data_IF_608042378951
#
_entry.id   IF_608042378951
#
_cell.length_a   1.000
_cell.length_b   1.000
_cell.length_c   1.000
_cell.angle_alpha   90.00
_cell.angle_beta   90.00
_cell.angle_gamma   90.00
#
_symmetry.space_group_name_H-M   'P 1'
#
loop_
_entity.id
_entity.type
_entity.pdbx_description
1 polymer ?
#
# COMPACT_ATOMS: atom_id res chain seq x y z
N UNK A 1 -30.98 52.53 62.15
CA UNK A 1 -31.43 51.43 61.65
C UNK A 1 -30.97 51.97 59.63
N UNK A 2 -29.94 51.51 60.03
CA UNK A 2 -29.02 52.59 57.95
C UNK A 2 -28.57 51.23 57.30
N UNK A 3 -28.97 51.67 56.25
CA UNK A 3 -28.57 50.38 54.99
C UNK A 3 -27.33 50.99 54.59
N UNK A 4 -26.49 49.68 54.37
CA UNK A 4 -25.14 49.70 53.27
C UNK A 4 -25.48 49.13 52.50
N UNK A 5 -25.15 49.70 51.41
CA UNK A 5 -25.05 49.28 49.35
C UNK A 5 -23.53 48.85 50.02
N UNK A 6 -23.59 47.37 49.34
CA UNK A 6 -21.68 47.09 48.70
C UNK A 6 -22.10 47.08 47.63
N UNK A 7 -20.47 48.04 47.13
CA UNK A 7 -20.67 48.21 45.41
C UNK A 7 -19.72 46.81 45.44
N UNK A 8 -20.13 45.94 44.18
CA UNK A 8 -18.74 44.62 44.03
C UNK A 8 -18.42 45.36 42.80
N UNK A 9 -16.82 45.68 42.89
CA UNK A 9 -15.90 46.60 41.99
C UNK A 9 -15.54 45.57 41.51
N UNK A 10 -16.07 44.93 39.97
CA UNK A 10 -15.52 44.24 38.64
C UNK A 10 -13.97 44.77 38.60
N UNK A 11 -13.24 43.84 39.41
CA UNK A 11 -11.64 44.26 38.48
C UNK A 11 -11.28 43.71 37.12
N UNK A 12 -11.68 44.31 36.34
CA UNK A 12 -11.27 43.95 35.24
C UNK A 12 -9.48 43.48 35.37
N UNK A 13 -9.31 42.50 35.03
CA UNK A 13 -7.83 42.35 35.33
C UNK A 13 -7.50 42.45 33.34
N UNK A 14 -7.05 43.49 33.24
CA UNK A 14 -6.06 43.59 31.57
C UNK A 14 -5.10 42.94 32.43
N UNK A 15 -4.76 41.80 31.44
CA UNK A 15 -3.77 40.32 31.26
C UNK A 15 -3.19 41.34 29.61
N UNK A 16 -2.44 42.57 29.92
CA UNK A 16 -1.64 42.26 28.52
C UNK A 16 -0.12 41.50 29.04
N UNK A 17 -0.89 40.36 28.10
CA UNK A 17 0.30 39.53 27.79
C UNK A 17 1.26 40.30 27.03
N UNK A 18 2.45 40.66 27.17
CA UNK A 18 3.66 41.32 26.56
C UNK A 18 4.12 40.02 25.46
N UNK A 19 3.56 40.28 24.31
CA UNK A 19 3.97 40.04 23.22
C UNK A 19 5.72 40.23 23.21
N UNK A 20 6.36 39.57 23.96
CA UNK A 20 7.42 39.63 23.97
C UNK A 20 8.14 38.38 22.73
N UNK A 21 8.69 38.69 21.77
CA UNK A 21 8.94 37.91 20.97
C UNK A 21 9.57 36.95 21.00
N UNK A 22 8.98 35.40 20.93
CA UNK A 22 9.71 34.30 20.66
C UNK A 22 9.89 34.79 19.20
N UNK A 23 11.19 35.21 18.85
CA UNK A 23 11.62 34.79 17.54
C UNK A 23 11.46 33.39 17.35
N UNK A 24 10.51 33.46 16.97
CA UNK A 24 11.12 31.92 16.26
C UNK A 24 12.38 32.03 15.27
N UNK A 25 13.30 31.80 16.00
CA UNK A 25 14.75 31.38 15.07
C UNK A 25 14.36 30.51 14.36
N UNK A 26 14.41 30.46 13.15
CA UNK A 26 14.54 29.85 11.70
C UNK A 26 15.44 28.64 12.10
N UNK A 27 15.44 27.63 12.93
CA UNK A 27 15.74 26.66 13.36
C UNK A 27 15.53 26.03 12.07
N UNK A 28 17.14 26.01 11.24
CA UNK A 28 16.89 25.03 10.14
C UNK A 28 17.42 23.96 10.49
N UNK A 29 16.53 23.52 10.65
CA UNK A 29 16.14 21.74 10.36
C UNK A 29 16.83 21.51 9.36
N UNK A 30 18.47 21.82 9.22
CA UNK A 30 19.03 21.09 8.37
C UNK A 30 19.15 19.35 9.30
N UNK A 31 18.06 18.86 9.05
CA UNK A 31 18.14 17.29 9.61
C UNK A 31 19.30 16.84 8.74
N UNK A 32 20.42 16.83 9.46
CA UNK A 32 21.56 16.07 9.15
C UNK A 32 20.96 14.81 8.94
N UNK A 33 20.62 14.39 7.54
CA UNK A 33 20.13 13.21 7.36
C UNK A 33 22.05 12.73 7.11
N UNK A 34 22.78 12.15 8.36
CA UNK A 34 24.45 12.08 8.39
C UNK A 34 24.06 10.57 7.16
N UNK A 35 24.45 10.71 6.29
CA UNK A 35 24.75 9.76 5.05
C UNK A 35 24.06 9.61 3.42
N UNK A 36 23.36 10.91 3.51
CA UNK A 36 22.18 11.36 2.32
C UNK A 36 23.29 11.37 0.86
N UNK A 37 22.93 9.73 0.87
CA UNK A 37 22.50 9.97 -1.22
C UNK A 37 22.25 11.07 -1.60
N UNK A 38 22.50 12.01 -2.29
CA UNK A 38 22.21 13.07 -2.74
C UNK A 38 20.75 12.46 -3.86
N UNK A 39 19.69 12.74 -3.61
CA UNK A 39 18.56 12.00 -3.85
C UNK A 39 18.51 13.25 -5.29
N UNK A 40 18.40 12.48 -6.43
CA UNK A 40 18.34 12.98 -8.04
C UNK A 40 16.80 14.02 -7.26
N UNK A 41 16.82 15.05 -8.54
CA UNK A 41 15.76 15.82 -8.55
C UNK A 41 14.93 15.26 -8.92
N UNK A 42 13.70 14.67 -8.13
CA UNK A 42 12.16 13.85 -8.37
C UNK A 42 12.19 14.99 -10.25
N UNK A 43 11.58 13.67 -10.48
CA UNK A 43 10.81 13.93 -12.00
C UNK A 43 9.13 14.64 -12.06
N UNK A 44 8.65 15.13 -12.83
CA UNK A 44 7.44 16.05 -12.68
C UNK A 44 6.44 15.09 -12.84
N UNK A 45 5.76 15.24 -11.54
CA UNK A 45 4.35 14.54 -11.41
C UNK A 45 3.60 14.39 -12.91
N UNK A 46 3.47 15.12 -13.53
CA UNK A 46 2.65 14.94 -14.86
C UNK A 46 3.07 14.49 -16.35
N UNK A 47 4.73 13.88 -15.63
CA UNK A 47 5.16 12.82 -16.66
C UNK A 47 5.19 11.56 -16.87
N UNK A 48 4.64 11.12 -15.31
CA UNK A 48 4.59 9.50 -15.12
C UNK A 48 3.14 9.24 -16.16
N UNK A 49 3.60 8.19 -16.92
CA UNK A 49 2.01 7.38 -17.31
C UNK A 49 1.51 6.60 -16.20
N UNK A 50 0.14 6.00 -16.56
CA UNK A 50 -0.47 4.89 -16.15
C UNK A 50 -0.39 3.76 -15.48
N UNK A 51 1.40 3.38 -16.39
CA UNK A 51 1.90 2.21 -15.92
C UNK A 51 3.38 2.17 -15.21
N UNK A 52 3.38 2.11 -14.26
CA UNK A 52 4.99 2.15 -13.72
C UNK A 52 6.28 1.21 -14.40
N UNK A 53 7.23 1.52 -14.53
CA UNK A 53 8.02 0.84 -15.31
C UNK A 53 9.31 1.07 -13.83
N UNK A 54 9.66 -0.20 -13.66
CA UNK A 54 10.49 -0.63 -12.92
C UNK A 54 11.86 0.32 -13.33
N UNK A 55 12.12 -0.05 -15.01
CA UNK A 55 13.23 0.17 -15.14
C UNK A 55 14.54 -1.23 -15.30
N UNK A 56 15.41 -1.37 -15.47
CA UNK A 56 16.34 -2.45 -15.96
C UNK A 56 17.17 -2.71 -14.08
N UNK A 57 16.82 -3.85 -13.94
CA UNK A 57 17.35 -4.55 -12.99
C UNK A 57 16.92 -4.19 -11.57
N UNK A 58 15.87 -3.89 -11.73
CA UNK A 58 14.80 -3.85 -10.34
C UNK A 58 13.38 -4.83 -10.59
N UNK A 59 13.66 -5.76 -9.82
CA UNK A 59 12.91 -6.85 -9.91
C UNK A 59 10.88 -6.18 -9.69
N UNK A 60 10.87 -5.70 -8.24
CA UNK A 60 9.61 -4.87 -7.90
C UNK A 60 9.49 -3.23 -7.40
N UNK A 61 9.02 -2.58 -7.48
CA UNK A 61 8.86 -1.90 -7.97
C UNK A 61 7.16 -1.16 -7.64
N UNK A 62 7.17 -0.57 -6.99
CA UNK A 62 5.66 0.34 -6.53
C UNK A 62 5.06 1.89 -6.20
N UNK A 63 4.10 1.97 -5.39
CA UNK A 63 3.86 3.06 -4.69
C UNK A 63 3.94 3.11 -3.31
N UNK A 64 3.96 3.95 -2.59
CA UNK A 64 3.86 3.94 -1.01
C UNK A 64 2.41 5.00 -0.97
N UNK A 65 1.43 4.63 -0.80
CA UNK A 65 0.21 5.59 -1.16
C UNK A 65 0.09 6.37 0.19
N UNK A 66 0.16 7.30 0.47
CA UNK A 66 -0.52 8.52 1.80
C UNK A 66 -1.88 8.88 1.76
N UNK A 67 -3.17 9.00 2.20
CA UNK A 67 -3.89 10.15 2.69
C UNK A 67 -3.69 11.06 3.32
N UNK A 68 -4.68 12.43 2.55
CA UNK A 68 -4.40 13.89 3.12
C UNK A 68 -5.36 13.60 4.32
N UNK A 69 -6.65 12.90 4.06
CA UNK A 69 -7.86 12.56 5.39
C UNK A 69 -8.82 14.14 4.67
N UNK A 70 -8.39 14.38 3.83
CA UNK A 70 -9.42 15.45 2.90
C UNK A 70 -10.52 14.89 2.12
N UNK A 71 -10.05 13.33 2.00
CA UNK A 71 -11.32 12.60 1.32
C UNK A 71 -12.40 12.19 1.82
N UNK A 72 -13.30 11.75 1.16
CA UNK A 72 -14.13 11.25 1.49
C UNK A 72 -14.95 10.35 2.17
N UNK A 73 -15.77 9.61 3.12
CA UNK A 73 -16.03 8.41 3.43
C UNK A 73 -15.03 8.09 4.81
N UNK A 74 -14.21 6.49 4.39
CA UNK A 74 -13.05 6.29 5.16
C UNK A 74 -12.04 7.26 4.76
N UNK A 75 -11.71 8.10 3.96
CA UNK A 75 -10.82 8.57 3.58
C UNK A 75 -10.84 10.14 4.43
N UNK A 76 -11.74 10.33 4.98
CA UNK A 76 -11.93 11.63 6.06
C UNK A 76 -11.52 11.06 7.44
N UNK A 77 -10.49 12.50 7.33
CA UNK A 77 -9.18 11.80 8.94
C UNK A 77 -9.02 12.83 9.49
N UNK A 78 -8.31 13.24 10.66
CA UNK A 78 -7.80 14.54 11.50
C UNK A 78 -6.42 14.36 10.88
N UNK A 79 -5.69 13.30 10.48
CA UNK A 79 -4.17 13.70 10.28
C UNK A 79 -3.71 13.06 9.09
N UNK A 80 -2.89 13.22 8.54
CA UNK A 80 -2.57 12.44 7.27
C UNK A 80 -1.90 10.93 7.74
N UNK A 81 -2.31 10.22 6.95
CA UNK A 81 -1.94 8.32 7.47
C UNK A 81 -1.99 7.30 6.35
N UNK A 82 -1.15 6.44 6.59
CA UNK A 82 -0.59 5.23 5.69
C UNK A 82 -1.73 4.91 4.97
N UNK A 83 -2.29 4.44 3.72
CA UNK A 83 -3.22 3.63 2.94
C UNK A 83 -2.29 2.39 2.53
N UNK A 84 -1.21 2.33 2.30
CA UNK A 84 -0.64 0.79 1.77
C UNK A 84 0.42 1.03 0.74
N UNK A 85 1.33 0.00 0.85
CA UNK A 85 2.56 -0.09 -0.28
C UNK A 85 1.96 -1.10 -1.46
N UNK A 86 2.19 -0.60 -2.16
CA UNK A 86 1.75 -1.34 -3.29
C UNK A 86 2.26 -1.85 -4.79
N UNK A 87 3.19 -2.89 -4.61
CA UNK A 87 3.98 -3.17 -6.22
C UNK A 87 2.94 -3.49 -7.34
N UNK A 88 3.18 -1.99 -8.06
CA UNK A 88 3.24 -1.90 -9.38
C UNK A 88 2.98 -2.89 -10.41
N UNK A 89 2.05 -4.30 -9.89
CA UNK A 89 2.20 -5.45 -10.80
C UNK A 89 0.92 -5.57 -12.08
N UNK A 90 1.36 -6.35 -13.41
CA UNK A 90 0.69 -6.53 -14.37
C UNK A 90 0.12 -5.27 -14.87
N UNK A 91 -0.89 -5.06 -14.72
CA UNK A 91 -2.02 -3.14 -15.63
C UNK A 91 -1.86 -2.31 -15.38
N UNK A 92 -0.64 -2.24 -13.62
CA UNK A 92 -0.33 -1.05 -13.12
C UNK A 92 1.11 -1.18 -13.10
N UNK A 93 1.96 -1.69 -13.62
CA UNK A 93 3.32 -1.73 -13.93
C UNK A 93 4.13 -2.66 -14.34
N UNK A 94 5.33 -2.92 -14.40
CA UNK A 94 6.07 -4.27 -14.91
C UNK A 94 6.65 -4.80 -13.38
N UNK A 95 6.28 -4.35 -12.43
CA UNK A 95 6.76 -5.03 -10.89
C UNK A 95 6.56 -6.75 -11.59
N UNK A 96 7.21 -7.33 -11.14
CA UNK A 96 6.91 -9.07 -11.01
C UNK A 96 6.48 -9.23 -9.23
N UNK A 97 5.35 -10.47 -9.24
CA UNK A 97 4.55 -10.52 -7.77
C UNK A 97 5.61 -11.47 -7.60
N UNK A 98 6.50 -10.84 -6.43
CA UNK A 98 7.20 -11.59 -5.68
C UNK A 98 6.80 -11.94 -4.01
N UNK A 99 6.59 -13.13 -4.13
CA UNK A 99 6.32 -13.64 -3.20
C UNK A 99 6.72 -13.80 -1.47
N UNK A 100 6.36 -14.05 -0.33
CA UNK A 100 7.05 -13.60 0.85
C UNK A 100 7.78 -14.86 0.69
N UNK A 101 9.23 -14.37 1.26
CA UNK A 101 10.06 -15.49 1.58
C UNK A 101 9.96 -16.84 2.89
N UNK A 102 8.94 -15.91 3.35
CA UNK A 102 9.18 -16.88 4.86
C UNK A 102 7.47 -17.46 5.07
N UNK A 103 6.50 -16.39 4.88
CA UNK A 103 5.61 -16.90 4.91
C UNK A 103 4.44 -15.70 4.07
N UNK A 104 3.38 -16.14 3.98
CA UNK A 104 2.03 -15.12 3.27
C UNK A 104 0.81 -15.60 4.20
N UNK A 105 1.36 -15.56 5.74
CA UNK A 105 0.01 -15.42 7.19
C UNK A 105 -0.27 -14.07 6.88
N UNK A 106 -1.58 -14.06 7.69
CA UNK A 106 -2.34 -12.54 7.64
C UNK A 106 -1.71 -12.32 8.98
N UNK A 107 -1.66 -10.75 8.97
CA UNK A 107 -0.74 -10.12 10.21
C UNK A 107 -2.18 -10.16 11.70
N UNK A 108 -1.72 -10.47 12.72
CA UNK A 108 -2.62 -10.69 13.79
C UNK A 108 -2.03 -9.84 14.83
N UNK A 109 -1.52 -8.53 14.72
CA UNK A 109 -1.40 -7.46 15.47
C UNK A 109 -1.61 -5.90 14.66
N UNK A 110 -1.82 -5.16 15.19
CA UNK A 110 -1.70 -3.77 14.35
C UNK A 110 0.03 -3.38 14.83
N UNK A 111 0.20 -2.33 13.50
CA UNK A 111 1.19 -1.97 13.39
C UNK A 111 1.12 -0.18 13.85
N UNK A 112 2.06 0.59 14.17
CA UNK A 112 1.79 1.90 14.86
C UNK A 112 1.28 2.62 13.72
N UNK A 113 1.40 2.57 12.31
CA UNK A 113 1.48 3.44 11.50
C UNK A 113 0.11 3.20 10.78
N UNK A 114 -0.86 2.34 11.19
CA UNK A 114 -2.18 2.20 10.90
C UNK A 114 -3.06 2.18 12.23
N UNK A 115 -2.94 2.50 13.05
CA UNK A 115 -3.00 3.06 14.92
C UNK A 115 -3.98 3.89 14.64
N UNK A 116 -4.90 4.12 13.76
CA UNK A 116 -5.51 5.66 13.82
C UNK A 116 -6.98 5.66 14.60
N UNK A 117 -6.58 6.23 15.59
CA UNK A 117 -7.87 6.30 17.12
C UNK A 117 -9.12 5.04 16.76
N UNK A 118 -8.38 4.07 17.38
CA UNK A 118 -9.43 3.16 18.54
C UNK A 118 -10.31 2.21 18.29
N UNK A 119 -10.03 1.68 17.02
CA UNK A 119 -10.58 0.01 16.92
C UNK A 119 -9.63 -0.43 16.02
N UNK A 120 -8.47 -1.66 17.25
CA UNK A 120 -7.83 -2.42 16.53
C UNK A 120 -8.16 -3.61 16.17
N UNK A 121 -9.42 -3.85 16.08
CA UNK A 121 -10.59 -4.67 14.93
C UNK A 121 -10.21 -4.51 13.64
N UNK A 122 -11.04 -3.07 13.45
CA UNK A 122 -10.78 -2.51 12.25
C UNK A 122 -9.29 -2.22 11.36
N UNK A 123 -8.43 -1.75 12.28
CA UNK A 123 -7.15 -1.76 12.34
C UNK A 123 -6.30 -3.18 11.44
N UNK A 124 -7.07 -4.29 12.33
CA UNK A 124 -6.19 -5.38 11.79
C UNK A 124 -7.31 -5.85 10.37
N UNK A 125 -8.35 -5.96 10.73
CA UNK A 125 -9.40 -6.14 9.26
C UNK A 125 -8.22 -5.41 7.61
N UNK A 126 -8.44 -3.87 7.64
CA UNK A 126 -7.81 -3.20 7.11
C UNK A 126 -6.17 -3.81 6.83
N UNK A 127 -5.12 -4.03 7.48
CA UNK A 127 -4.07 -4.32 7.43
C UNK A 127 -3.98 -6.15 6.82
N UNK A 128 -4.81 -6.92 7.14
CA UNK A 128 -5.47 -8.39 6.44
C UNK A 128 -5.51 -7.91 5.17
N UNK A 129 -6.26 -6.73 4.36
CA UNK A 129 -6.80 -6.18 3.09
C UNK A 129 -5.11 -5.94 2.01
N UNK A 130 -4.47 -4.89 3.18
CA UNK A 130 -3.45 -4.49 2.50
C UNK A 130 -2.20 -5.68 2.36
N UNK A 131 -1.74 -6.79 3.09
CA UNK A 131 -1.12 -7.78 2.83
C UNK A 131 -1.57 -8.83 1.77
N UNK A 132 -3.18 -9.22 1.96
CA UNK A 132 -3.54 -10.27 0.87
C UNK A 132 -3.63 -9.51 -0.46
N UNK A 133 -3.84 -8.11 -1.03
CA UNK A 133 -4.20 -7.60 -2.27
C UNK A 133 -2.64 -6.95 -2.29
N UNK A 134 -1.82 -6.67 -1.53
CA UNK A 134 -0.62 -6.15 -2.30
C UNK A 134 0.71 -6.73 -1.31
N UNK A 135 1.26 -6.90 -0.29
CA UNK A 135 2.07 -7.23 0.56
C UNK A 135 2.52 -8.59 -0.09
N UNK A 136 1.27 -9.32 -0.17
CA UNK A 136 2.10 -10.99 -0.77
C UNK A 136 2.65 -10.72 -2.17
N UNK A 137 3.07 -9.97 -2.66
CA UNK A 137 3.64 -9.76 -4.15
C UNK A 137 4.66 -8.32 -4.18
N UNK A 138 4.92 -8.10 -2.34
CA UNK A 138 5.90 -7.21 -1.84
C UNK A 138 7.51 -7.78 -2.08
N UNK A 139 7.91 -8.86 -2.53
CA UNK A 139 9.11 -9.29 -2.12
C UNK A 139 9.99 -9.37 -0.90
N UNK A 140 8.88 -9.68 0.45
CA UNK A 140 9.10 -9.19 1.97
C UNK A 140 9.66 -10.51 2.74
N UNK A 141 10.07 -10.58 3.94
CA UNK A 141 9.98 -12.12 4.03
C UNK A 141 8.35 -12.57 4.91
N UNK A 142 7.73 -11.84 5.31
CA UNK A 142 6.44 -11.71 5.98
C UNK A 142 5.69 -10.68 6.57
N UNK A 143 4.08 -10.78 6.77
CA UNK A 143 3.54 -9.69 7.11
C UNK A 143 4.34 -8.72 8.06
N UNK A 144 5.05 -8.97 9.22
CA UNK A 144 5.66 -8.31 10.15
C UNK A 144 6.79 -7.37 9.47
N UNK A 145 7.43 -7.65 8.22
CA UNK A 145 8.28 -7.42 7.44
C UNK A 145 8.42 -6.23 7.12
N UNK A 146 6.84 -6.59 5.97
CA UNK A 146 6.38 -5.66 4.79
C UNK A 146 5.64 -4.44 5.65
N UNK A 147 5.20 -4.60 6.75
CA UNK A 147 4.38 -3.51 7.93
C UNK A 147 5.55 -2.59 8.62
N UNK A 148 6.54 -3.20 9.00
CA UNK A 148 7.22 -2.95 9.12
C UNK A 148 7.97 -1.70 8.68
N UNK A 149 8.68 -2.05 7.41
CA UNK A 149 9.44 -1.28 5.99
C UNK A 149 7.87 -0.09 5.61
N UNK A 150 6.85 -0.16 5.56
CA UNK A 150 5.82 0.85 5.60
C UNK A 150 5.80 1.50 6.23
N UNK A 151 5.58 1.17 7.77
CA UNK A 151 6.03 2.22 8.74
C UNK A 151 7.06 3.21 8.71
N UNK A 152 8.50 2.34 8.25
CA UNK A 152 9.10 3.49 8.29
C UNK A 152 9.68 4.23 7.15
N UNK A 153 9.07 3.53 5.72
CA UNK A 153 9.08 5.14 4.49
C UNK A 153 8.00 5.98 4.94
N UNK A 154 7.09 5.65 5.50
CA UNK A 154 5.78 6.59 5.40
C UNK A 154 6.27 7.79 6.47
N UNK A 155 6.99 7.63 7.52
CA UNK A 155 6.72 8.53 8.87
C UNK A 155 7.41 9.89 8.47
N UNK A 156 8.66 9.87 7.77
CA UNK A 156 8.90 10.98 7.26
C UNK A 156 7.76 12.23 6.33
N UNK A 157 7.48 11.85 4.73
CA UNK A 157 6.67 11.98 3.97
C UNK A 157 5.43 12.39 4.84
N UNK A 158 4.56 11.63 5.88
CA UNK A 158 2.95 11.74 6.58
C UNK A 158 3.59 13.27 7.80
N UNK A 159 5.34 12.91 8.16
CA UNK A 159 5.41 14.87 9.07
C UNK A 159 5.19 15.75 7.82
N UNK A 160 5.85 16.27 6.62
CA UNK A 160 5.62 16.84 5.25
C UNK A 160 4.00 17.26 5.39
N UNK A 161 3.02 15.99 5.08
CA UNK A 161 1.79 16.33 4.80
C UNK A 161 1.42 17.05 6.01
N UNK A 162 1.25 16.54 6.84
CA UNK A 162 0.80 17.25 8.30
C UNK A 162 0.84 18.33 8.38
N UNK A 163 2.48 19.13 8.09
CA UNK A 163 3.11 20.20 8.33
C UNK A 163 1.73 20.85 7.01
N UNK A 164 2.18 20.57 5.81
CA UNK A 164 1.42 21.24 5.19
C UNK A 164 -0.17 21.51 4.90
N UNK A 165 -0.85 20.39 5.47
CA UNK A 165 -2.52 20.53 6.06
C UNK A 165 -2.66 21.47 7.24
N UNK A 166 -1.87 21.69 8.35
CA UNK A 166 -1.75 22.27 9.42
C UNK A 166 -1.74 23.91 8.77
N UNK A 167 -0.96 23.89 7.82
CA UNK A 167 -0.88 25.27 7.18
C UNK A 167 -2.13 25.40 6.00
N UNK A 168 -3.20 24.53 6.17
CA UNK A 168 -4.16 25.36 5.12
C UNK A 168 -4.01 24.69 3.41
N UNK A 169 -3.08 23.79 3.28
CA UNK A 169 -2.38 23.70 1.70
C UNK A 169 -3.35 22.88 1.38
N UNK A 170 -3.60 22.81 -0.11
CA UNK A 170 -4.32 21.58 -0.66
C UNK A 170 -3.68 20.93 -1.00
N UNK A 171 -4.12 19.06 -1.89
CA UNK A 171 -3.52 18.40 -2.16
C UNK A 171 -2.76 18.59 -3.08
N UNK A 172 -2.32 19.55 -4.04
CA UNK A 172 -1.37 20.01 -5.14
C UNK A 172 -0.04 20.33 -4.04
N UNK A 173 -0.40 21.21 -3.36
CA UNK A 173 0.64 22.13 -2.22
C UNK A 173 1.40 20.94 -1.51
N UNK A 174 0.58 20.24 -1.01
CA UNK A 174 1.20 18.87 -0.27
C UNK A 174 2.51 18.20 -0.69
N UNK A 175 1.79 17.72 -2.23
CA UNK A 175 2.81 16.78 -3.29
C UNK A 175 3.83 17.95 -3.66
N UNK A 176 3.75 18.93 -3.72
CA UNK A 176 4.79 20.06 -4.08
C UNK A 176 5.92 20.39 -2.94
N UNK A 177 5.16 20.08 -1.58
CA UNK A 177 6.28 19.89 -0.58
C UNK A 177 7.03 18.61 -0.32
N UNK A 178 6.43 17.54 -0.33
CA UNK A 178 6.81 15.91 -0.55
C UNK A 178 7.98 16.03 -1.85
N UNK A 179 7.68 17.01 -2.89
CA UNK A 179 8.81 16.84 -3.57
C UNK A 179 9.94 17.78 -3.95
N UNK A 180 9.97 18.62 -2.99
CA UNK A 180 10.61 19.95 -2.02
C UNK A 180 11.74 19.05 -1.16
N UNK A 181 10.74 18.05 -0.87
CA UNK A 181 11.19 17.39 0.46
C UNK A 181 12.37 15.86 0.14
N UNK A 182 11.97 15.67 -1.51
CA UNK A 182 12.77 14.67 -1.93
C UNK A 182 12.11 13.27 -2.33
N UNK A 183 10.62 13.30 -1.58
CA UNK A 183 9.66 12.46 -1.76
C UNK A 183 9.10 12.45 -2.93
N UNK A 184 9.93 11.71 -4.04
CA UNK A 184 9.10 12.03 -5.51
C UNK A 184 7.75 11.23 -5.56
N UNK A 185 6.58 12.31 -5.86
CA UNK A 185 5.70 12.11 -5.90
C UNK A 185 4.92 11.24 -7.35
N UNK A 186 4.53 10.18 -8.05
CA UNK A 186 3.99 9.52 -8.99
C UNK A 186 2.93 9.65 -9.19
N UNK A 187 1.77 10.24 -8.54
CA UNK A 187 0.59 10.57 -8.86
C UNK A 187 -0.15 10.85 -7.58
N UNK A 188 -1.18 11.89 -8.18
CA UNK A 188 -1.95 12.94 -7.40
C UNK A 188 -3.66 11.87 -7.38
N UNK A 189 -4.13 11.00 -6.12
CA UNK A 189 -5.25 10.52 -6.51
C UNK A 189 -6.45 11.52 -5.79
N UNK A 190 -6.52 12.50 -7.15
CA UNK A 190 -8.08 13.97 -6.26
C UNK A 190 -9.29 13.00 -5.86
N UNK A 191 -9.43 11.94 -6.03
CA UNK A 191 -10.79 11.64 -5.58
C UNK A 191 -10.99 11.33 -4.33
N UNK A 192 -10.23 10.29 -3.92
CA UNK A 192 -9.52 9.73 -2.78
C UNK A 192 -8.78 11.02 -1.81
N UNK A 193 -8.48 11.57 -2.17
CA UNK A 193 -7.08 12.94 -1.66
C UNK A 193 -6.14 11.93 -1.24
N UNK A 194 -5.19 11.17 -2.12
CA UNK A 194 -3.87 10.78 -1.85
C UNK A 194 -2.88 10.85 -2.89
N UNK A 195 -1.69 11.10 -1.95
CA UNK A 195 -0.63 10.56 -2.55
C UNK A 195 -0.12 9.18 -2.84
N UNK A 196 0.91 9.19 -3.97
CA UNK A 196 1.19 8.34 -4.15
C UNK A 196 2.99 8.00 -4.59
N UNK A 197 3.76 8.08 -3.34
CA UNK A 197 5.24 8.24 -3.88
C UNK A 197 5.53 6.95 -4.67
N UNK A 198 6.65 7.20 -5.54
CA UNK A 198 7.34 6.17 -5.96
C UNK A 198 8.26 5.53 -5.37
N UNK A 199 8.83 4.47 -5.19
CA UNK A 199 9.09 3.19 -4.61
C UNK A 199 9.74 2.11 -5.54
N UNK A 200 10.48 1.80 -4.80
CA UNK A 200 11.03 0.60 -5.27
C UNK A 200 11.92 -0.58 -4.53
N UNK A 201 12.39 -1.81 -4.33
CA UNK A 201 13.17 -2.90 -3.33
C UNK A 201 14.31 -3.28 -3.94
N UNK A 202 15.25 -3.35 -3.21
CA UNK A 202 16.63 -3.83 -3.50
C UNK A 202 16.94 -5.31 -3.40
N UNK A 203 17.64 -5.85 -4.08
CA UNK A 203 17.90 -7.04 -3.97
C UNK A 203 17.83 -7.98 -2.34
N UNK A 204 18.14 -7.25 -1.19
CA UNK A 204 18.01 -7.39 -0.28
C UNK A 204 16.26 -7.45 0.41
N UNK A 205 15.38 -7.07 -0.29
CA UNK A 205 14.02 -7.43 0.06
C UNK A 205 13.62 -5.96 0.42
N UNK A 206 14.74 -4.68 0.75
CA UNK A 206 14.44 -3.72 1.53
C UNK A 206 13.53 -2.56 0.48
N UNK A 207 12.85 -2.13 0.67
CA UNK A 207 11.85 -1.06 -0.05
C UNK A 207 12.92 0.10 0.28
N UNK A 208 12.34 1.02 -0.83
CA UNK A 208 13.24 2.62 -0.68
C UNK A 208 12.09 3.86 -1.42
N UNK A 209 12.24 4.61 -0.54
CA UNK A 209 11.61 5.82 -1.82
C UNK A 209 12.78 6.31 -2.69
N UNK A 210 12.06 6.49 -4.39
CA UNK A 210 13.20 7.06 -4.79
C UNK A 210 12.51 7.67 -6.25
N UNK A 211 12.78 8.37 -6.94
CA UNK A 211 12.22 8.58 -8.37
C UNK A 211 12.29 7.46 -9.36
N UNK A 212 11.23 7.29 -10.09
CA UNK A 212 11.13 6.37 -10.83
C UNK A 212 12.60 6.16 -11.43
N UNK A 213 13.08 7.36 -12.37
CA UNK A 213 14.30 7.60 -13.40
C UNK A 213 15.72 6.79 -12.66
N UNK A 214 15.81 6.88 -11.51
CA UNK A 214 16.19 6.45 -10.31
C UNK A 214 16.51 5.30 -9.60
N UNK A 215 15.55 4.35 -10.12
CA UNK A 215 15.49 2.95 -9.65
C UNK A 215 16.44 2.23 -9.61
N UNK A 216 16.98 1.63 -10.36
CA UNK A 216 17.70 1.12 -11.07
C UNK A 216 19.38 1.24 -10.03
N UNK A 217 19.33 2.77 -9.99
CA UNK A 217 20.98 2.85 -9.08
C UNK A 217 20.72 3.03 -8.01
N UNK A 218 18.90 3.18 -7.38
CA UNK A 218 18.80 2.82 -5.96
C UNK A 218 18.56 1.55 -5.00
N UNK A 219 17.53 0.65 -6.19
CA UNK A 219 17.56 -1.01 -5.98
C UNK A 219 18.08 -1.89 -7.19
N UNK A 220 18.78 -1.49 -8.36
CA UNK A 220 18.84 -2.11 -9.07
C UNK A 220 20.25 -3.15 -9.31
N UNK A 221 20.48 -3.47 -8.44
CA UNK A 221 21.79 -3.63 -7.29
C UNK A 221 23.14 -2.87 -8.33
N UNK A 222 23.11 -1.75 -8.10
CA UNK A 222 23.76 -0.84 -8.81
C UNK A 222 24.87 -0.32 -8.17
N UNK A 223 25.47 -1.49 -7.22
CA UNK A 223 27.05 -1.15 -6.66
C UNK A 223 27.81 -1.28 -7.80
N UNK A 224 27.63 -0.66 -8.54
CA UNK A 224 29.24 -0.09 -9.23
C UNK A 224 30.29 0.30 -8.27
N UNK A 225 31.00 -1.32 -8.16
CA UNK A 225 32.23 -1.49 -8.52
C UNK A 225 32.36 -0.80 -9.73
N UNK A 226 33.18 -0.24 -9.89
CA UNK A 226 33.06 1.13 -11.02
C UNK A 226 33.42 0.10 -12.37
N UNK A 227 33.31 0.59 -13.46
CA UNK A 227 33.12 -0.50 -14.67
C UNK A 227 34.41 -0.92 -15.11
N UNK A 228 34.98 -1.62 -14.42
CA UNK A 228 36.74 -2.01 -15.17
C UNK A 228 36.86 -2.81 -13.69
N UNK A 229 36.20 -3.96 -13.96
CA UNK A 229 37.01 -5.56 -12.81
C UNK A 229 35.61 -6.17 -12.99
N UNK A 230 36.24 -7.32 -13.68
CA UNK A 230 35.80 -8.80 -14.18
C UNK A 230 34.69 -9.38 -13.04
N UNK A 231 34.17 -9.52 -13.26
CA UNK A 231 32.83 -10.55 -12.63
C UNK A 231 33.50 -11.55 -12.12
N UNK A 232 34.26 -12.31 -11.35
CA UNK A 232 34.78 -13.40 -10.82
C UNK A 232 33.73 -13.66 -9.43
N UNK A 233 32.73 -14.71 -10.35
CA UNK A 233 32.79 -15.81 -8.91
C UNK A 233 31.80 -15.10 -8.03
N UNK A 234 30.47 -14.72 -8.21
CA UNK A 234 29.43 -14.83 -6.72
C UNK A 234 29.26 -15.82 -6.25
N UNK A 235 29.87 -16.08 -5.42
CA UNK A 235 28.86 -17.44 -4.27
C UNK A 235 28.08 -17.79 -4.34
N UNK A 236 27.16 -18.47 -4.74
CA UNK A 236 25.59 -19.15 -4.50
C UNK A 236 25.20 -19.89 -3.13
N UNK A 237 24.97 -19.02 -2.46
CA UNK A 237 24.32 -20.07 -1.33
C UNK A 237 23.04 -20.52 -0.53
N UNK A 238 22.99 -21.45 -0.53
CA UNK A 238 21.61 -21.65 -0.45
C UNK A 238 20.83 -21.11 0.57
N UNK A 239 19.30 -20.66 -0.20
CA UNK A 239 18.67 -19.50 0.31
C UNK A 239 19.04 -18.52 0.38
N UNK A 240 19.96 -17.67 -0.05
CA UNK A 240 20.45 -16.19 -0.15
C UNK A 240 20.07 -16.26 -1.56
N UNK A 241 19.92 -14.42 -1.94
CA UNK A 241 19.77 -13.97 -3.42
C UNK A 241 20.44 -14.63 -4.01
N UNK A 242 20.13 -14.95 -4.90
CA UNK A 242 21.05 -15.38 -6.23
C UNK A 242 21.63 -14.31 -7.06
N UNK A 243 22.77 -14.98 -8.31
CA UNK A 243 22.93 -14.12 -8.76
C UNK A 243 21.80 -13.91 -10.20
N UNK A 244 21.56 -12.83 -11.56
CA UNK A 244 19.98 -13.26 -12.28
C UNK A 244 20.66 -14.34 -12.93
N UNK A 245 19.77 -15.05 -13.84
CA UNK A 245 19.71 -15.79 -14.35
C UNK A 245 18.57 -15.94 -15.53
N UNK A 246 18.77 -16.42 -16.91
CA UNK A 246 17.69 -16.70 -17.70
C UNK A 246 17.65 -18.19 -17.77
N UNK A 247 18.75 -18.70 -17.81
CA UNK A 247 19.00 -20.14 -18.31
C UNK A 247 19.93 -21.15 -17.22
N UNK A 248 20.04 -22.26 -17.71
CA UNK A 248 20.62 -22.89 -16.52
C UNK A 248 22.65 -22.56 -17.12
N UNK A 249 22.62 -22.13 -18.52
CA UNK A 249 24.01 -21.70 -19.01
C UNK A 249 24.46 -20.53 -18.02
N UNK A 250 23.78 -19.59 -17.44
CA UNK A 250 24.08 -18.35 -16.59
C UNK A 250 25.03 -18.58 -15.57
N UNK A 251 24.87 -20.00 -14.74
CA UNK A 251 24.66 -20.22 -13.79
C UNK A 251 26.32 -20.70 -14.08
N UNK A 252 26.89 -20.98 -15.37
CA UNK A 252 28.56 -21.54 -15.31
C UNK A 252 29.78 -21.05 -15.08
N UNK A 253 30.08 -21.26 -14.15
CA UNK A 253 31.68 -20.34 -13.33
C UNK A 253 31.20 -19.76 -12.34
N UNK A 254 30.07 -19.68 -11.63
CA UNK A 254 29.54 -19.21 -10.36
C UNK A 254 29.31 -20.16 -9.59
N UNK A 255 30.68 -20.33 -8.57
CA UNK A 255 30.51 -20.75 -8.03
C UNK A 255 29.07 -21.69 -6.98
N UNK A 256 29.12 -23.06 -6.67
CA UNK A 256 27.54 -23.30 -6.19
C UNK A 256 26.44 -22.83 -6.82
N UNK A 257 26.55 -22.11 -8.07
CA UNK A 257 25.62 -21.97 -8.79
C UNK A 257 25.23 -23.22 -9.95
N UNK A 258 24.32 -24.00 -9.90
CA UNK A 258 24.13 -25.33 -10.17
C UNK A 258 23.17 -25.34 -11.68
N UNK A 259 21.94 -24.01 -11.62
CA UNK A 259 21.07 -23.88 -12.51
C UNK A 259 20.62 -22.69 -12.12
N UNK A 260 19.59 -22.10 -13.19
CA UNK A 260 18.84 -21.10 -12.85
C UNK A 260 17.49 -21.49 -12.43
N UNK A 261 16.99 -21.06 -10.76
CA UNK A 261 16.08 -21.23 -10.54
C UNK A 261 14.74 -20.59 -10.31
N UNK A 262 14.68 -19.62 -10.97
CA UNK A 262 13.67 -18.52 -11.64
C UNK A 262 13.20 -18.01 -10.11
N UNK A 263 13.93 -18.10 -9.38
CA UNK A 263 12.84 -18.01 -7.69
C UNK A 263 13.63 -16.63 -7.30
N UNK A 264 14.71 -16.07 -7.83
CA UNK A 264 15.51 -14.83 -7.08
C UNK A 264 16.38 -15.23 -6.06
N UNK A 265 16.39 -16.79 -5.56
CA UNK A 265 17.12 -17.22 -4.44
C UNK A 265 17.79 -18.12 -4.92
N UNK A 266 19.05 -18.89 -4.49
CA UNK A 266 19.78 -19.66 -4.54
C UNK A 266 19.50 -20.96 -3.95
N UNK A 267 19.50 -22.20 -4.97
CA UNK A 267 19.02 -23.25 -4.09
C UNK A 267 19.70 -24.46 -4.74
N UNK A 268 20.12 -25.38 -3.92
CA UNK A 268 20.78 -26.44 -4.38
C UNK A 268 19.80 -27.83 -4.56
N UNK A 269 18.72 -27.89 -5.05
CA UNK A 269 17.43 -29.08 -4.66
C UNK A 269 18.11 -28.71 -6.60
N UNK A 270 18.55 -29.86 -6.79
CA UNK A 270 19.09 -30.54 -8.67
C UNK A 270 16.94 -30.07 -9.09
N UNK A 271 16.73 -30.13 -10.27
CA UNK A 271 15.42 -30.11 -10.87
C UNK A 271 15.47 -31.56 -10.94
N UNK A 272 14.29 -32.14 -9.78
CA UNK A 272 14.08 -33.64 -9.87
C UNK A 272 13.19 -33.59 -11.14
N UNK A 273 14.13 -34.01 -11.86
CA UNK A 273 12.97 -34.10 -13.58
C UNK A 273 11.77 -34.86 -12.82
N UNK A 274 10.92 -34.03 -13.52
CA UNK A 274 9.42 -34.15 -13.49
C UNK A 274 9.11 -35.20 -12.68
N UNK A 275 8.62 -35.08 -11.47
CA UNK A 275 7.24 -35.59 -10.24
C UNK A 275 6.27 -36.09 -11.86
N UNK A 276 6.32 -35.63 -12.32
CA UNK A 276 5.22 -36.20 -13.80
C UNK A 276 5.71 -37.46 -14.45
N UNK A 277 5.99 -38.21 -13.83
CA UNK A 277 6.09 -39.97 -14.26
C UNK A 277 6.41 -40.49 -12.53
N UNK A 278 6.15 -40.07 -11.73
CA UNK A 278 5.72 -41.02 -10.12
C UNK A 278 4.74 -41.10 -9.66
N UNK A 279 3.56 -40.41 -10.22
CA UNK A 279 2.00 -40.33 -9.90
C UNK A 279 1.11 -40.97 -10.18
N UNK A 280 1.61 -42.14 -11.37
CA UNK A 280 0.78 -43.24 -12.25
C UNK A 280 0.84 -44.54 -11.18
N UNK A 281 1.42 -44.41 -10.07
CA UNK A 281 1.86 -45.84 -9.64
C UNK A 281 0.64 -46.02 -8.15
N UNK A 282 -0.05 -45.43 -7.78
CA UNK A 282 -1.03 -45.36 -6.27
C UNK A 282 -2.66 -44.79 -6.60
N UNK A 283 -3.00 -44.72 -7.13
CA UNK A 283 -4.23 -45.14 -7.59
C UNK A 283 -5.13 -46.47 -8.16
N UNK A 284 -5.07 -47.37 -7.24
CA UNK A 284 -5.71 -48.73 -6.98
C UNK A 284 -6.09 -48.55 -5.53
N UNK A 285 -7.68 -48.98 -5.77
CA UNK A 285 -8.73 -49.22 -4.68
C UNK A 285 -8.70 -48.23 -3.66
N UNK A 286 -9.98 -47.35 -3.59
CA UNK A 286 -10.75 -47.73 -2.80
C UNK A 286 -12.20 -46.64 -3.73
N UNK A 287 -12.67 -47.73 -4.68
CA UNK A 287 -14.11 -47.57 -4.63
C UNK A 287 -14.99 -47.41 -2.89
N UNK A 288 -15.64 -46.58 -2.60
CA UNK A 288 -16.17 -46.53 -1.37
C UNK A 288 -17.08 -45.09 -1.06
N UNK A 289 -18.17 -45.76 -1.64
CA UNK A 289 -19.12 -44.88 -0.58
C UNK A 289 -18.60 -42.85 -0.55
N UNK A 290 -19.07 -42.26 -1.71
CA UNK A 290 -19.45 -40.90 -1.97
C UNK A 290 -20.43 -40.77 -1.02
N UNK A 291 -20.01 -39.91 0.33
CA UNK A 291 -21.43 -39.70 0.88
C UNK A 291 -22.30 -38.33 0.29
N UNK A 292 -23.51 -39.23 0.55
CA UNK A 292 -25.04 -38.72 0.51
C UNK A 292 -25.26 -37.25 1.12
N UNK A 293 -24.31 -37.29 1.75
CA UNK A 293 -24.49 -35.83 2.60
C UNK A 293 -24.39 -34.11 1.85
N UNK A 294 -23.40 -34.52 0.74
CA UNK A 294 -22.74 -33.51 0.40
C UNK A 294 -23.81 -32.92 -1.22
N UNK A 295 -24.65 -33.88 -1.50
CA UNK A 295 -25.78 -33.62 -2.58
C UNK A 295 -26.53 -32.69 -1.91
N UNK A 296 -26.85 -33.57 -0.54
CA UNK A 296 -28.08 -32.69 0.05
C UNK A 296 -27.65 -31.11 0.66
N UNK A 297 -26.28 -31.01 1.12
CA UNK A 297 -26.11 -29.06 1.76
C UNK A 297 -26.06 -28.45 0.80
N UNK A 298 -25.32 -29.04 -0.95
CA UNK A 298 -25.66 -28.09 -2.04
C UNK A 298 -26.92 -27.75 -2.46
N UNK A 299 -27.88 -29.27 -2.59
CA UNK A 299 -29.09 -28.50 -2.98
C UNK A 299 -30.18 -27.69 -2.11
N UNK A 300 -29.34 -28.31 -0.73
CA UNK A 300 -30.26 -27.02 0.39
C UNK A 300 -29.82 -25.64 -0.42
N UNK A 301 -28.77 -25.68 -0.54
CA UNK A 301 -27.93 -23.92 -0.66
C UNK A 301 -28.90 -23.14 -1.48
N UNK A 302 -28.73 -23.95 -2.88
CA UNK A 302 -29.35 -23.72 -4.34
C UNK A 302 -30.83 -23.46 -4.15
N UNK A 303 -31.85 -23.87 -3.33
CA UNK A 303 -33.02 -23.78 -2.82
C UNK A 303 -32.95 -22.00 -2.45
N UNK A 304 -32.21 -21.89 -1.23
CA UNK A 304 -32.63 -20.89 -0.39
C UNK A 304 -32.26 -19.59 -1.24
N UNK A 305 -31.25 -19.69 -1.93
CA UNK A 305 -30.85 -18.62 -3.16
C UNK A 305 -31.97 -18.17 -3.95
N UNK A 306 -32.95 -19.80 -4.64
CA UNK A 306 -34.00 -19.22 -5.36
C UNK A 306 -34.80 -18.74 -4.54
N UNK A 307 -35.19 -19.16 -3.16
CA UNK A 307 -36.24 -18.35 -2.81
C UNK A 307 -36.19 -16.99 -1.91
N UNK A 308 -34.53 -16.61 -1.82
CA UNK A 308 -34.40 -15.37 -1.84
C UNK A 308 -34.68 -14.16 -2.84
N UNK A 309 -34.35 -14.57 -4.41
CA UNK A 309 -34.53 -14.18 -5.41
C UNK A 309 -35.77 -14.19 -6.37
N UNK A 310 -36.69 -15.11 -5.82
CA UNK A 310 -38.22 -15.01 -6.10
C UNK A 310 -39.08 -14.12 -4.80
N UNK A 311 -38.44 -13.87 -3.78
CA UNK A 311 -39.01 -12.60 -2.18
C UNK A 311 -38.67 -11.40 -3.25
N UNK A 312 -37.30 -11.09 -3.71
CA UNK A 312 -37.05 -9.62 -4.03
C UNK A 312 -37.76 -9.63 -5.53
N UNK A 313 -38.20 -10.26 -5.88
CA UNK A 313 -39.00 -10.11 -7.83
C UNK A 313 -40.02 -9.92 -7.31
N UNK A 314 -40.93 -10.05 -6.30
CA UNK A 314 -42.27 -10.19 -6.03
C UNK A 314 -42.27 -8.63 -5.29
N UNK A 315 -41.55 -8.42 -4.39
CA UNK A 315 -40.98 -6.73 -3.76
C UNK A 315 -41.37 -5.75 -5.01
N UNK A 316 -40.74 -6.08 -5.84
CA UNK A 316 -40.51 -4.94 -6.73
C UNK A 316 -41.68 -5.06 -7.66
N UNK A 317 -42.23 -6.72 -7.68
CA UNK A 317 -43.42 -5.90 -8.90
C UNK A 317 -45.10 -5.36 -8.13
N UNK A 318 -44.55 -5.67 -6.64
CA UNK A 318 -45.84 -4.69 -6.16
C UNK A 318 -45.32 -3.04 -5.64
N UNK A 319 -44.46 -2.80 -5.87
CA UNK A 319 -44.01 -1.39 -5.67
C UNK A 319 -44.32 -0.76 -7.28
N UNK A 320 -44.25 -1.61 -7.89
CA UNK A 320 -44.35 -0.96 -9.69
C UNK A 320 -46.20 -0.80 -9.62
N UNK A 321 -46.46 -1.61 -9.07
CA UNK A 321 -48.62 -1.38 -9.10
C UNK A 321 -48.57 0.05 -8.32
N UNK A 322 -48.16 -0.08 -6.76
CA UNK A 322 -48.63 1.73 -6.11
C UNK A 322 -48.54 3.10 -7.04
N UNK A 323 -47.04 2.69 -7.84
CA UNK A 323 -46.48 4.30 -8.25
C UNK A 323 -47.84 4.59 -9.41
N UNK A 324 -48.34 3.47 -10.03
CA UNK A 324 -49.64 3.59 -11.01
C UNK A 324 -51.01 4.71 -10.73
N UNK A 325 -51.32 4.83 -9.30
CA UNK A 325 -52.30 5.38 -9.06
C UNK A 325 -52.18 6.58 -8.04
N UNK A 326 -50.92 7.25 -8.55
CA UNK A 326 -51.02 8.60 -8.22
C UNK A 326 -50.85 9.61 -9.08
N UNK A 327 -51.15 9.51 -10.15
CA UNK A 327 -51.29 10.51 -11.18
C UNK A 327 -52.89 10.80 -11.57
N UNK A 328 -53.55 11.25 -11.11
CA UNK A 328 -54.77 11.79 -11.76
C UNK A 328 -54.01 13.68 -11.80
N UNK A 329 -54.75 14.42 -12.75
CA UNK A 329 -54.50 15.38 -13.39
C UNK A 329 -55.20 16.68 -12.15
N UNK A 330 -55.06 17.41 -11.41
CA UNK A 330 -55.81 18.47 -10.60
C UNK A 330 -56.16 19.51 -11.74
N UNK A 331 -56.83 19.73 -12.56
CA UNK A 331 -57.47 21.10 -13.08
C UNK A 331 -57.40 22.24 -12.37
N UNK A 332 -57.27 23.46 -12.38
CA UNK A 332 -57.42 24.76 -12.15
C UNK A 332 -56.65 25.93 -12.86
N UNK A 333 -56.59 27.05 -13.07
CA UNK A 333 -57.67 27.43 -13.50
C UNK A 333 -57.09 28.97 -13.91
N UNK A 334 -57.25 29.66 -14.95
CA UNK A 334 -57.05 31.21 -15.70
C UNK A 334 -57.20 32.28 -13.89
N UNK A 335 -56.65 33.30 -13.62
CA UNK A 335 -57.08 34.71 -14.09
C UNK A 335 -55.66 35.77 -13.75
N UNK A 336 -56.32 36.70 -14.74
CA UNK A 336 -54.94 37.88 -14.61
C UNK A 336 -53.93 38.54 -14.00
#
# INVERSE_FOLDING_TARGET
MAMCHGTVVATALLMVATLQGCGLTHSSFQTTWTGGVRHGKCSTIGSHGHRMDCGKDVEVCGVLTLESGEGKGAYTHPQPVVHGLWPQTSNFGTSECERPEISAANPTKVYPCFDTQGSSSSAVWFQKHEWEKHGVCAGVKNADDFFRQVCQLSSAPLQVMAGSRAAGQDLVDMADQLQRAGYCVYHIDSYNKQLQLSACQDEKGIWHLADVNSFPQVCGGGGGSPAGGGEIGGVCVTGQRGPRCSKDADCWGKANCQRCAHSGYCTDVPLTRSLSEHFTGLWQFQEGTASTTFLAVNVMIASVYLLATLTIVRSRSQRGQMASMASSPLIQAEAE
#
